data_IF_917866686942
#
_entry.id   IF_917866686942
#
_cell.length_a   1.000
_cell.length_b   1.000
_cell.length_c   1.000
_cell.angle_alpha   90.00
_cell.angle_beta   90.00
_cell.angle_gamma   90.00
#
_symmetry.space_group_name_H-M   'P 1'
#
loop_
_entity.id
_entity.type
_entity.pdbx_description
1 polymer ?
#
# COMPACT_ATOMS: atom_id res chain seq x y z
N UNK A 1 21.37 -1.63 -5.76
CA UNK A 1 19.87 -0.86 -5.90
C UNK A 1 18.75 -1.78 -4.53
N UNK A 2 19.62 -2.65 -4.31
CA UNK A 2 18.26 -3.33 -2.91
C UNK A 2 18.84 -2.41 -1.47
N UNK A 3 20.08 -2.00 -1.48
CA UNK A 3 20.56 -1.96 0.11
C UNK A 3 19.66 0.20 0.28
N UNK A 4 19.51 0.54 -1.03
CA UNK A 4 19.22 2.03 -0.61
C UNK A 4 17.62 1.53 -0.57
N UNK A 5 16.53 0.35 -0.62
CA UNK A 5 15.29 0.13 0.27
C UNK A 5 15.03 0.23 1.77
N UNK A 6 16.36 -0.80 1.91
CA UNK A 6 16.44 -1.01 3.40
C UNK A 6 16.21 0.16 4.19
N UNK A 7 17.26 1.13 3.07
CA UNK A 7 17.54 2.29 4.16
C UNK A 7 16.27 3.13 4.54
N UNK A 8 15.23 3.05 3.21
CA UNK A 8 13.86 3.42 3.39
C UNK A 8 12.98 3.30 4.45
N UNK A 9 13.00 1.70 4.64
CA UNK A 9 12.63 1.07 5.90
C UNK A 9 12.64 1.57 7.11
N UNK A 10 14.32 1.54 7.71
CA UNK A 10 14.89 2.23 8.76
C UNK A 10 14.69 3.70 8.92
N UNK A 11 14.77 4.28 8.28
CA UNK A 11 14.29 6.24 8.33
C UNK A 11 12.63 6.29 8.41
N UNK A 12 11.80 5.40 8.05
CA UNK A 12 10.30 5.89 8.71
C UNK A 12 10.47 5.11 10.02
N UNK A 13 11.01 4.13 10.79
CA UNK A 13 10.57 3.88 12.03
C UNK A 13 11.82 4.95 12.98
N UNK A 14 12.37 5.59 12.56
CA UNK A 14 13.14 7.08 13.15
C UNK A 14 12.26 7.84 13.00
N UNK A 15 11.73 8.31 12.30
CA UNK A 15 10.89 9.57 11.81
C UNK A 15 9.12 9.77 12.66
N UNK A 16 8.96 8.94 13.25
CA UNK A 16 7.82 8.31 14.19
C UNK A 16 7.79 9.49 15.53
N UNK A 17 8.82 9.89 15.69
CA UNK A 17 9.12 10.04 17.23
C UNK A 17 10.21 11.31 17.17
N UNK A 18 9.62 12.45 17.13
CA UNK A 18 10.50 14.15 17.21
C UNK A 18 10.28 14.64 15.66
N UNK A 19 9.60 15.88 16.32
CA UNK A 19 10.08 16.80 15.48
C UNK A 19 11.24 17.45 15.32
N UNK A 20 12.28 16.90 15.14
CA UNK A 20 13.73 16.97 15.17
C UNK A 20 14.30 15.58 14.41
N UNK A 21 14.67 16.17 13.07
CA UNK A 21 15.68 15.74 11.96
C UNK A 21 17.26 15.40 12.96
N UNK A 22 17.41 13.92 12.70
CA UNK A 22 18.65 13.91 13.75
C UNK A 22 19.70 14.63 12.82
N UNK A 23 20.51 15.13 13.52
CA UNK A 23 21.27 16.05 12.63
C UNK A 23 22.71 15.15 12.49
N UNK A 24 23.17 13.90 12.97
CA UNK A 24 23.74 13.05 12.32
C UNK A 24 23.70 11.71 11.87
N UNK A 25 23.73 10.40 11.66
CA UNK A 25 23.76 9.32 10.68
C UNK A 25 24.08 8.39 11.87
N UNK A 26 24.23 8.58 13.33
CA UNK A 26 25.17 7.56 14.15
C UNK A 26 24.49 6.46 14.10
N UNK A 27 23.10 6.85 14.68
CA UNK A 27 22.07 5.52 15.06
C UNK A 27 22.21 4.51 13.55
N UNK A 28 22.01 5.11 12.78
CA UNK A 28 21.85 3.84 11.09
C UNK A 28 23.78 3.46 11.00
N UNK A 29 24.39 3.82 11.59
CA UNK A 29 25.71 3.23 11.25
C UNK A 29 25.79 2.29 12.79
N UNK A 30 25.41 2.48 13.63
CA UNK A 30 25.58 1.54 14.66
C UNK A 30 24.50 -0.11 14.18
N UNK A 31 23.31 0.49 13.81
CA UNK A 31 22.24 -0.72 13.64
C UNK A 31 23.20 -0.87 12.09
N UNK A 32 23.26 -0.57 11.50
CA UNK A 32 24.36 -1.62 10.46
C UNK A 32 25.80 -2.22 10.98
N UNK A 33 25.86 -1.73 11.90
CA UNK A 33 27.41 -2.62 12.56
C UNK A 33 26.97 -4.00 13.12
N UNK A 34 25.68 -3.47 13.90
CA UNK A 34 25.21 -4.27 14.85
C UNK A 34 24.78 -5.99 13.22
N UNK A 35 24.13 -5.40 12.20
CA UNK A 35 23.98 -6.30 11.32
C UNK A 35 24.80 -7.12 10.52
N UNK A 36 26.15 -6.43 10.53
CA UNK A 36 27.23 -6.36 9.72
C UNK A 36 28.00 -7.08 11.15
N UNK A 37 28.20 -7.58 12.08
CA UNK A 37 29.01 -7.96 13.22
C UNK A 37 27.90 -9.33 14.18
N UNK A 38 26.43 -9.32 14.03
CA UNK A 38 26.39 -10.37 14.59
C UNK A 38 25.96 -11.48 13.88
N UNK A 39 24.84 -10.85 12.34
CA UNK A 39 23.82 -11.28 11.89
C UNK A 39 24.53 -12.33 10.39
N UNK A 40 25.34 -10.94 9.93
CA UNK A 40 26.06 -10.95 8.22
C UNK A 40 27.48 -11.41 8.16
N UNK A 41 28.21 -11.70 9.43
CA UNK A 41 29.79 -11.80 10.26
C UNK A 41 30.43 -11.08 8.53
N UNK A 42 30.30 -9.73 8.03
CA UNK A 42 30.48 -9.12 7.12
C UNK A 42 30.76 -9.77 5.84
N UNK A 43 30.31 -10.64 5.85
CA UNK A 43 29.98 -11.84 4.67
C UNK A 43 28.76 -11.83 3.30
N UNK A 44 29.46 -12.04 2.12
CA UNK A 44 28.42 -11.78 1.59
C UNK A 44 27.67 -13.11 1.19
N UNK A 45 26.66 -12.96 1.46
CA UNK A 45 25.63 -14.23 1.67
C UNK A 45 24.74 -14.65 -0.04
N UNK A 46 24.38 -15.54 0.03
CA UNK A 46 23.44 -15.96 -1.36
C UNK A 46 22.04 -15.74 -0.89
N UNK A 47 20.87 -15.56 -1.51
CA UNK A 47 20.00 -14.88 -1.33
C UNK A 47 18.75 -15.64 -0.65
N UNK A 48 19.26 -17.49 -0.36
CA UNK A 48 18.45 -18.31 0.26
C UNK A 48 19.02 -18.14 1.65
N UNK A 49 19.94 -17.59 1.94
CA UNK A 49 20.97 -17.24 3.60
C UNK A 49 19.86 -15.93 3.92
N UNK A 50 20.31 -15.03 3.10
CA UNK A 50 19.53 -13.42 3.14
C UNK A 50 18.64 -13.73 3.86
N UNK A 51 17.62 -14.26 3.18
CA UNK A 51 16.04 -14.85 3.72
C UNK A 51 15.77 -14.68 4.98
N UNK A 52 16.60 -16.19 5.56
CA UNK A 52 16.86 -16.58 6.83
C UNK A 52 17.07 -15.48 8.02
N UNK A 53 18.37 -14.94 7.62
CA UNK A 53 19.12 -14.34 8.28
C UNK A 53 18.22 -12.99 8.57
N UNK A 54 17.34 -12.08 7.57
CA UNK A 54 16.85 -11.17 7.23
C UNK A 54 15.29 -11.97 8.11
N UNK A 55 14.85 -12.73 8.34
CA UNK A 55 13.85 -13.65 8.81
C UNK A 55 13.99 -13.43 10.16
N UNK A 56 15.05 -14.05 10.65
CA UNK A 56 15.84 -13.78 12.29
C UNK A 56 16.07 -12.66 12.75
N UNK A 57 16.60 -11.56 11.97
CA UNK A 57 16.49 -10.48 12.32
C UNK A 57 15.38 -9.65 12.89
N UNK A 58 14.76 -9.68 12.29
CA UNK A 58 13.00 -9.44 12.06
C UNK A 58 12.32 -9.76 13.06
N UNK A 59 12.58 -11.31 13.29
CA UNK A 59 11.77 -12.06 14.50
C UNK A 59 12.71 -11.82 15.72
N UNK A 60 13.75 -11.54 15.73
CA UNK A 60 14.27 -10.91 17.59
C UNK A 60 13.85 -8.98 17.27
N UNK A 61 14.31 -8.52 16.62
CA UNK A 61 13.74 -7.54 16.93
C UNK A 61 12.14 -7.28 16.94
N UNK A 62 11.16 -7.23 16.91
CA UNK A 62 10.10 -7.58 16.78
C UNK A 62 9.53 -8.17 18.30
N UNK A 63 10.44 -8.93 18.98
CA UNK A 63 10.14 -9.34 19.97
C UNK A 63 10.73 -8.66 21.46
N UNK A 64 12.25 -7.73 20.72
CA UNK A 64 12.93 -7.27 21.50
C UNK A 64 12.20 -6.37 22.65
N UNK A 65 10.91 -5.36 22.21
CA UNK A 65 10.36 -4.64 23.12
C UNK A 65 9.03 -4.61 23.59
N UNK A 66 8.67 -6.40 23.76
CA UNK A 66 7.27 -7.11 23.90
C UNK A 66 6.05 -5.96 25.34
N UNK A 67 4.95 -6.10 25.06
CA UNK A 67 4.23 -5.67 26.56
C UNK A 67 4.56 -5.52 27.95
N UNK A 68 5.01 -7.18 27.90
CA UNK A 68 5.69 -7.93 28.99
C UNK A 68 6.85 -7.11 29.86
N UNK A 69 7.92 -6.49 29.14
CA UNK A 69 8.85 -6.13 29.12
C UNK A 69 8.95 -4.14 29.96
N UNK A 70 10.08 -4.07 31.00
CA UNK A 70 10.32 -2.34 31.25
C UNK A 70 9.64 -1.07 30.17
N UNK A 71 9.85 -1.66 28.98
CA UNK A 71 10.08 -0.46 28.13
C UNK A 71 9.33 -0.96 26.75
N UNK A 72 8.03 -1.30 26.53
CA UNK A 72 7.23 -1.45 25.58
C UNK A 72 7.45 -1.15 24.65
N UNK A 73 7.07 -1.17 23.24
CA UNK A 73 6.67 -0.87 22.03
C UNK A 73 5.78 -1.01 22.12
N UNK A 74 4.12 0.25 21.98
CA UNK A 74 3.21 -0.14 21.93
C UNK A 74 2.75 -0.04 20.56
N UNK A 75 2.30 -0.64 19.65
CA UNK A 75 2.12 -0.81 17.91
C UNK A 75 0.60 -0.73 17.84
N UNK A 76 0.46 -0.06 17.01
CA UNK A 76 -1.04 0.29 16.95
C UNK A 76 -1.88 -1.10 15.96
N UNK A 77 -2.71 -1.64 16.51
CA UNK A 77 -3.17 -2.51 15.93
C UNK A 77 -4.37 -2.35 14.83
N UNK A 78 -4.50 -1.07 14.34
CA UNK A 78 -5.63 -0.95 13.62
C UNK A 78 -4.71 0.60 12.54
N UNK A 79 -5.37 1.07 11.66
CA UNK A 79 -4.70 1.40 10.39
C UNK A 79 -5.40 2.93 10.48
N UNK A 80 -4.33 4.29 10.83
CA UNK A 80 -5.21 4.88 10.77
C UNK A 80 -5.42 5.32 8.95
N UNK A 81 -6.57 5.82 8.66
CA UNK A 81 -7.12 5.96 7.54
C UNK A 81 -7.16 7.61 7.89
N UNK A 82 -6.76 8.22 6.75
CA UNK A 82 -6.75 9.89 6.86
C UNK A 82 -7.73 10.29 5.31
N UNK A 83 -8.07 11.27 6.02
CA UNK A 83 -8.99 12.58 4.85
C UNK A 83 -8.80 12.12 3.37
N UNK A 84 -7.81 11.96 3.27
CA UNK A 84 -7.25 11.27 1.82
C UNK A 84 -7.05 10.13 1.24
N UNK A 85 -7.24 8.90 2.14
CA UNK A 85 -7.40 7.80 1.99
C UNK A 85 -8.93 7.87 1.70
N UNK A 86 -9.84 8.64 2.38
CA UNK A 86 -11.48 8.49 2.71
C UNK A 86 -11.70 8.99 0.70
N UNK A 87 -11.77 10.35 0.54
CA UNK A 87 -11.65 10.58 -0.78
C UNK A 87 -10.79 9.98 -1.92
N UNK A 88 -10.34 9.28 -1.96
CA UNK A 88 -9.22 8.62 -2.91
C UNK A 88 -10.35 7.37 -2.71
N UNK A 89 -10.93 6.64 -2.14
CA UNK A 89 -11.62 5.67 -1.65
C UNK A 89 -13.16 5.95 -2.35
N UNK A 90 -13.40 6.71 -1.93
CA UNK A 90 -14.85 7.13 -2.41
C UNK A 90 -14.86 7.75 -4.16
N UNK A 91 -14.24 7.98 -4.28
CA UNK A 91 -13.39 8.47 -5.89
C UNK A 91 -13.54 7.01 -6.23
N UNK A 92 -12.86 5.83 -6.16
CA UNK A 92 -12.49 5.14 -6.41
C UNK A 92 -14.06 4.01 -6.95
N UNK A 93 -14.77 4.22 -5.40
CA UNK A 93 -16.26 3.40 -5.35
C UNK A 93 -17.38 4.05 -6.21
N UNK A 94 -17.30 5.48 -7.01
CA UNK A 94 -18.02 5.87 -7.92
C UNK A 94 -17.38 5.44 -9.14
N UNK A 95 -16.28 4.80 -9.51
CA UNK A 95 -15.58 4.89 -10.66
C UNK A 95 -16.66 3.85 -11.09
N UNK A 96 -16.76 3.02 -12.60
CA UNK A 96 -16.91 2.83 -13.51
C UNK A 96 -16.11 1.10 -13.24
N UNK A 97 -15.48 0.59 -12.70
CA UNK A 97 -14.56 -0.32 -12.60
C UNK A 97 -15.16 -1.65 -12.40
N UNK A 98 -15.54 -2.43 -12.73
CA UNK A 98 -16.26 -3.65 -12.43
C UNK A 98 -15.24 -4.55 -11.07
N UNK A 99 -16.23 -5.12 -10.49
CA UNK A 99 -15.49 -6.19 -9.36
C UNK A 99 -15.87 -7.34 -9.44
N UNK A 100 -15.26 -8.57 -9.71
CA UNK A 100 -15.75 -10.05 -10.28
C UNK A 100 -15.43 -10.36 -8.43
N UNK A 101 -16.64 -10.81 -8.11
CA UNK A 101 -16.66 -11.48 -6.99
C UNK A 101 -16.21 -13.19 -7.21
N UNK A 102 -15.26 -13.65 -6.45
CA UNK A 102 -15.03 -14.73 -6.92
C UNK A 102 -14.89 -15.59 -5.15
N UNK A 103 -15.51 -16.92 -3.99
CA UNK A 103 -15.17 -17.33 -3.06
C UNK A 103 -14.07 -17.46 -2.55
N UNK A 104 -13.63 -16.81 -1.40
CA UNK A 104 -12.00 -16.97 -0.99
C UNK A 104 -11.97 -18.59 -0.42
N UNK A 105 -10.79 -19.06 -0.48
CA UNK A 105 -10.26 -20.19 -0.54
C UNK A 105 -10.55 -19.99 1.43
N UNK A 106 -10.33 -18.57 2.35
CA UNK A 106 -10.53 -18.11 3.61
C UNK A 106 -11.92 -18.63 3.85
N UNK A 107 -12.29 -19.59 4.47
CA UNK A 107 -14.10 -19.32 5.48
C UNK A 107 -13.97 -18.12 5.98
N UNK A 108 -15.38 -17.23 5.64
CA UNK A 108 -15.48 -16.33 6.04
C UNK A 108 -15.25 -14.71 5.39
N UNK A 109 -14.69 -14.98 4.46
CA UNK A 109 -14.25 -13.93 3.34
C UNK A 109 -14.78 -14.04 1.95
N UNK A 110 -14.18 -12.80 1.14
CA UNK A 110 -15.02 -13.02 0.24
C UNK A 110 -13.81 -12.13 -1.18
N UNK A 111 -13.18 -12.79 -2.22
CA UNK A 111 -12.27 -12.20 -2.71
C UNK A 111 -12.83 -11.18 -4.05
N UNK A 112 -12.49 -9.95 -3.99
CA UNK A 112 -12.93 -9.31 -5.46
C UNK A 112 -11.96 -9.14 -6.64
N UNK A 113 -11.77 -9.28 -7.84
CA UNK A 113 -10.79 -8.80 -8.69
C UNK A 113 -11.19 -7.94 -9.19
N UNK A 114 -10.12 -6.86 -9.68
CA UNK A 114 -10.52 -5.54 -10.58
C UNK A 114 -9.45 -5.24 -10.74
N UNK A 115 -9.80 -4.62 -12.75
CA UNK A 115 -8.00 -3.72 -13.32
C UNK A 115 -7.42 -2.74 -12.18
N UNK A 116 -6.17 -3.33 -12.53
CA UNK A 116 -5.45 -1.86 -12.54
C UNK A 116 -5.14 -0.97 -13.72
N UNK A 117 -4.59 0.00 -13.24
CA UNK A 117 -4.88 1.22 -14.34
C UNK A 117 -5.88 1.90 -15.10
N UNK A 118 -6.09 1.75 -16.46
CA UNK A 118 -7.21 2.42 -16.95
C UNK A 118 -8.48 1.04 -17.57
N UNK A 119 -7.69 -0.41 -17.49
CA UNK A 119 -9.62 -0.94 -18.05
C UNK A 119 -10.55 -0.92 -17.12
N UNK A 120 -11.64 -1.30 -17.36
CA UNK A 120 -12.65 -1.27 -16.45
C UNK A 120 -12.78 -2.46 -15.85
N UNK A 121 -12.87 -3.73 -16.71
CA UNK A 121 -13.22 -4.79 -16.56
C UNK A 121 -12.20 -6.17 -16.01
N UNK A 122 -12.27 -7.14 -15.47
CA UNK A 122 -11.59 -8.47 -16.14
C UNK A 122 -12.21 -9.43 -15.86
N UNK A 123 -12.38 -10.34 -16.43
CA UNK A 123 -12.80 -11.54 -17.42
C UNK A 123 -11.70 -12.49 -16.05
N UNK A 124 -13.10 -13.97 -16.12
CA UNK A 124 -12.41 -15.04 -15.18
C UNK A 124 -11.82 -15.56 -15.69
N UNK A 125 -11.29 -15.71 -16.81
CA UNK A 125 -9.97 -16.44 -17.59
C UNK A 125 -8.82 -15.46 -17.35
N UNK A 126 -8.99 -14.34 -17.28
CA UNK A 126 -7.48 -13.67 -17.00
C UNK A 126 -7.29 -13.75 -15.74
N UNK A 127 -8.02 -13.93 -14.66
CA UNK A 127 -7.98 -14.25 -13.08
C UNK A 127 -7.29 -15.59 -13.32
N UNK A 128 -8.36 -16.34 -13.63
CA UNK A 128 -7.35 -18.40 -14.00
C UNK A 128 -5.69 -18.04 -14.36
N UNK A 129 -5.83 -17.40 -15.48
CA UNK A 129 -3.94 -16.96 -16.16
C UNK A 129 -3.61 -16.63 -15.11
N UNK A 130 -4.13 -15.27 -14.24
CA UNK A 130 -3.53 -14.41 -13.37
C UNK A 130 -3.21 -15.70 -12.21
N UNK A 131 -3.87 -16.68 -11.54
CA UNK A 131 -3.52 -17.41 -10.55
C UNK A 131 -2.35 -18.19 -10.66
N UNK A 132 -2.40 -18.87 -11.90
CA UNK A 132 -1.50 -20.25 -12.69
C UNK A 132 0.01 -19.48 -13.25
N UNK A 133 -0.33 -18.47 -13.48
CA UNK A 133 0.57 -17.68 -14.45
C UNK A 133 2.44 -17.86 -13.38
N UNK A 134 3.03 -18.98 -13.47
CA UNK A 134 5.01 -18.59 -13.32
C UNK A 134 5.27 -17.45 -14.33
N UNK A 135 6.54 -17.42 -13.49
CA UNK A 135 7.31 -16.03 -13.87
C UNK A 135 9.17 -16.67 -13.75
N UNK A 136 9.48 -16.77 -15.14
CA UNK A 136 11.03 -16.82 -14.95
C UNK A 136 11.77 -15.48 -14.52
N UNK A 137 11.34 -14.36 -14.62
CA UNK A 137 12.45 -13.13 -14.00
C UNK A 137 11.19 -12.57 -13.25
N UNK A 138 12.29 -11.45 -12.47
CA UNK A 138 11.57 -10.58 -11.55
C UNK A 138 10.90 -9.20 -11.60
N UNK A 139 11.33 -9.24 -13.17
CA UNK A 139 10.68 -7.90 -13.81
C UNK A 139 9.26 -8.20 -14.16
N UNK A 140 9.07 -9.41 -14.79
CA UNK A 140 8.05 -10.03 -15.59
C UNK A 140 6.75 -10.15 -14.11
N UNK A 141 7.85 -10.89 -13.70
CA UNK A 141 6.66 -11.09 -12.03
C UNK A 141 6.03 -9.60 -11.39
N UNK A 142 6.95 -8.43 -11.80
CA UNK A 142 6.47 -6.84 -11.45
C UNK A 142 5.46 -6.20 -12.33
N UNK A 143 5.50 -6.75 -13.06
CA UNK A 143 4.96 -6.33 -14.20
C UNK A 143 3.48 -6.71 -14.24
N UNK A 144 3.28 -7.95 -14.12
CA UNK A 144 2.16 -8.91 -14.04
C UNK A 144 1.53 -8.87 -12.50
N UNK A 145 1.97 -8.96 -11.17
CA UNK A 145 1.62 -8.92 -9.89
C UNK A 145 0.46 -8.20 -9.32
N UNK A 146 0.93 -6.81 -10.59
CA UNK A 146 0.28 -5.53 -10.67
C UNK A 146 -1.07 -5.25 -11.45
N UNK A 147 -1.04 -5.92 -12.43
CA UNK A 147 -1.75 -5.96 -13.66
C UNK A 147 -3.38 -5.97 -12.92
N UNK A 148 -3.90 -6.78 -12.26
CA UNK A 148 -5.24 -7.30 -11.22
C UNK A 148 -5.24 -7.11 -10.05
N UNK A 149 -5.69 -6.11 -9.04
CA UNK A 149 -5.89 -6.01 -7.92
C UNK A 149 -7.09 -6.88 -7.70
N UNK A 150 -6.62 -7.74 -6.49
CA UNK A 150 -7.15 -8.74 -5.82
C UNK A 150 -7.36 -8.32 -4.15
N UNK A 151 -8.13 -8.01 -3.27
CA UNK A 151 -9.23 -7.38 -2.53
C UNK A 151 -9.63 -8.25 -1.50
N UNK A 152 -9.40 -9.12 -0.23
CA UNK A 152 -9.87 -9.97 -0.02
C UNK A 152 -10.76 -8.94 1.68
N UNK A 153 -11.95 -9.61 1.68
CA UNK A 153 -12.40 -8.66 2.81
C UNK A 153 -13.02 -9.59 3.46
N UNK A 154 -13.39 -9.31 5.07
CA UNK A 154 -14.13 -10.58 5.47
C UNK A 154 -15.89 -10.40 5.32
N UNK A 155 -16.49 -11.32 5.47
CA UNK A 155 -18.11 -11.60 5.35
C UNK A 155 -18.68 -10.55 5.99
N UNK A 156 -18.21 -10.42 7.53
CA UNK A 156 -18.52 -9.53 8.66
C UNK A 156 -18.27 -8.46 8.50
N UNK A 157 -19.26 -7.62 8.06
CA UNK A 157 -19.19 -6.26 7.72
C UNK A 157 -18.57 -5.19 8.61
N UNK A 158 -18.82 -5.70 9.96
CA UNK A 158 -17.69 -4.75 10.97
C UNK A 158 -16.21 -4.76 11.11
N UNK A 159 -16.10 -6.11 10.32
CA UNK A 159 -14.04 -6.20 10.06
C UNK A 159 -13.43 -6.12 8.80
N UNK A 160 -14.33 -5.23 7.80
CA UNK A 160 -13.55 -5.06 6.51
C UNK A 160 -12.42 -4.24 7.11
N UNK A 161 -11.93 -3.57 7.63
CA UNK A 161 -10.94 -2.71 7.88
C UNK A 161 -9.61 -4.15 8.06
N UNK A 162 -10.12 -5.26 8.31
CA UNK A 162 -8.99 -6.39 8.43
C UNK A 162 -8.98 -6.56 7.04
N UNK A 163 -9.30 -6.59 6.04
CA UNK A 163 -9.23 -6.52 4.62
C UNK A 163 -7.90 -6.89 3.78
N UNK A 164 -7.47 -7.51 2.95
CA UNK A 164 -6.05 -7.82 2.22
C UNK A 164 -6.35 -7.08 1.19
N UNK A 165 -5.11 -6.69 0.10
CA UNK A 165 -5.13 -6.02 -0.63
C UNK A 165 -3.28 -6.57 -1.49
N UNK A 166 -3.49 -6.68 -2.57
CA UNK A 166 -2.44 -6.90 -3.41
C UNK A 166 -1.61 -5.56 -3.88
N UNK A 167 -2.38 -4.41 -3.62
CA UNK A 167 -1.76 -3.33 -4.28
C UNK A 167 -0.39 -2.46 -3.38
N UNK A 168 0.30 -1.59 -3.65
CA UNK A 168 1.44 -1.01 -3.22
C UNK A 168 1.18 -0.50 -1.90
N UNK A 169 0.31 0.34 -1.99
CA UNK A 169 -0.45 1.17 -1.11
C UNK A 169 -0.81 0.61 0.19
N UNK A 170 -1.16 -0.84 -0.08
CA UNK A 170 -1.32 -1.59 1.24
C UNK A 170 -0.78 -2.30 1.92
N UNK A 171 0.52 -2.56 1.11
CA UNK A 171 1.67 -3.21 1.70
C UNK A 171 2.84 -1.90 2.77
N UNK A 172 2.27 -0.40 2.51
CA UNK A 172 3.16 0.01 3.25
C UNK A 172 2.41 0.72 4.29
N UNK A 173 0.56 1.31 4.40
CA UNK A 173 -0.08 1.44 5.40
C UNK A 173 -1.07 0.43 5.75
N UNK A 174 -1.13 -0.61 5.56
CA UNK A 174 -1.98 -2.01 5.77
C UNK A 174 -3.78 -1.67 5.36
N UNK A 175 -3.91 -0.04 4.85
CA UNK A 175 -5.27 -0.07 4.20
C UNK A 175 -5.14 0.67 2.96
N UNK A 176 -5.89 1.21 2.09
CA UNK A 176 -5.86 1.06 1.25
C UNK A 176 -7.51 1.73 0.45
N UNK A 177 -7.40 2.49 -0.97
CA UNK A 177 -8.55 2.80 -1.75
C UNK A 177 -9.28 1.64 -2.17
N UNK A 178 -8.69 0.59 -2.23
CA UNK A 178 -9.32 -0.84 -2.83
C UNK A 178 -10.11 -1.68 -2.03
N UNK A 179 -9.29 -1.65 -0.74
CA UNK A 179 -10.46 -2.03 0.69
C UNK A 179 -11.73 -1.05 0.85
N UNK A 180 -11.07 0.10 0.86
CA UNK A 180 -12.36 0.95 1.67
C UNK A 180 -13.31 1.12 0.49
N UNK A 181 -12.61 1.43 -0.72
CA UNK A 181 -13.93 1.36 -1.82
C UNK A 181 -14.81 0.49 -1.71
N UNK A 182 -14.35 -0.72 -1.91
CA UNK A 182 -14.94 -2.20 -1.86
C UNK A 182 -15.54 -2.21 -0.82
N UNK A 183 -15.43 -1.61 0.48
CA UNK A 183 -16.53 -1.89 1.49
C UNK A 183 -17.44 -0.57 1.58
N UNK A 184 -16.98 0.56 0.72
CA UNK A 184 -18.49 1.34 0.44
C UNK A 184 -19.27 0.97 -0.77
N UNK A 185 -18.78 -0.12 -1.60
CA UNK A 185 -19.69 -0.32 -2.06
C UNK A 185 -20.46 -1.31 -1.99
N UNK A 186 -20.09 -1.99 -1.30
CA UNK A 186 -20.77 -3.17 -0.38
C UNK A 186 -21.79 -3.18 0.82
N UNK A 187 -21.45 -1.14 1.48
CA UNK A 187 -22.18 -0.58 2.26
C UNK A 187 -21.64 -1.10 3.86
N UNK A 188 -20.42 -1.67 3.67
CA UNK A 188 -20.01 -1.67 5.32
C UNK A 188 -19.66 -0.76 6.07
N UNK A 189 -18.83 -0.07 5.28
CA UNK A 189 -18.67 1.75 5.72
C UNK A 189 -19.67 3.03 5.02
N UNK A 190 -19.68 4.10 5.88
CA UNK A 190 -19.90 5.18 4.76
C UNK A 190 -19.28 6.21 5.16
N UNK A 191 -18.41 6.80 4.19
CA UNK A 191 -17.64 8.21 4.22
C UNK A 191 -17.55 9.07 4.75
N UNK A 192 -16.98 9.78 5.80
CA UNK A 192 -17.44 11.01 6.03
C UNK A 192 -17.51 11.96 5.18
N UNK A 193 -18.70 13.29 5.55
CA UNK A 193 -18.88 13.71 4.73
C UNK A 193 -18.01 14.84 4.10
N UNK A 194 -17.40 15.18 4.90
CA UNK A 194 -15.61 15.84 4.18
C UNK A 194 -15.00 15.32 3.31
N UNK A 195 -15.09 13.54 3.26
CA UNK A 195 -14.76 12.84 2.07
C UNK A 195 -15.13 12.84 0.84
N UNK A 196 -16.39 13.35 0.53
CA UNK A 196 -17.39 13.66 -0.08
C UNK A 196 -17.07 14.76 -0.95
N UNK A 197 -16.90 15.74 -0.12
CA UNK A 197 -16.93 17.02 -0.81
C UNK A 197 -15.43 17.12 -1.99
N UNK A 198 -16.07 16.90 -3.12
CA UNK A 198 -15.72 17.43 -4.31
C UNK A 198 -14.44 18.82 -4.10
N UNK A 199 -13.48 19.56 -4.36
CA UNK A 199 -13.53 20.57 -4.67
C UNK A 199 -13.80 20.87 -5.95
N UNK A 200 -14.91 22.21 -5.67
CA UNK A 200 -15.59 23.20 -6.48
C UNK A 200 -14.38 23.64 -7.41
N UNK A 201 -14.29 23.22 -8.09
CA UNK A 201 -13.24 23.94 -8.93
C UNK A 201 -11.71 24.26 -8.79
N UNK A 202 -10.97 23.70 -9.75
CA UNK A 202 -9.50 24.20 -9.62
C UNK A 202 -9.44 25.93 -9.60
N UNK A 203 -9.34 26.59 -8.15
CA UNK A 203 -8.59 28.29 -8.70
C UNK A 203 -8.12 28.03 -10.27
N UNK A 204 -8.36 28.88 -11.13
CA UNK A 204 -7.97 29.16 -12.01
C UNK A 204 -6.15 30.05 -11.65
N UNK A 205 -5.08 29.22 -12.10
CA UNK A 205 -3.76 30.17 -12.27
C UNK A 205 -3.83 31.27 -12.52
N UNK A 206 -3.04 31.79 -11.22
CA UNK A 206 -3.12 33.44 -11.14
C UNK A 206 -2.74 33.92 -12.18
N UNK A 207 -3.30 35.31 -12.78
CA UNK A 207 -3.58 35.36 -14.07
C UNK A 207 -4.50 35.85 -15.05
N UNK A 208 -4.09 36.43 -15.40
CA UNK A 208 -5.38 37.11 -16.27
C UNK A 208 -5.72 36.31 -17.25
N UNK A 209 -6.87 35.66 -17.45
CA UNK A 209 -7.34 34.80 -19.03
C UNK A 209 -6.66 35.72 -20.47
N UNK A 210 -6.67 35.24 -20.93
CA UNK A 210 -6.10 34.97 -22.36
C UNK A 210 -7.81 35.45 -23.07
N UNK A 211 -7.28 36.97 -23.48
CA UNK A 211 -8.64 37.37 -24.54
C UNK A 211 -8.95 35.87 -25.74
N UNK A 212 -9.96 35.80 -26.00
CA UNK A 212 -10.29 35.13 -27.47
C UNK A 212 -9.76 35.43 -28.20
N UNK A 213 -8.54 35.31 -29.14
CA UNK A 213 -8.24 35.87 -30.40
C UNK A 213 -9.21 35.52 -31.47
N UNK A 214 -9.90 36.68 -32.28
CA UNK A 214 -10.58 36.25 -33.42
C UNK A 214 -9.70 35.57 -34.62
N UNK A 215 -10.12 34.45 -34.86
CA UNK A 215 -9.83 34.01 -36.05
C UNK A 215 -10.35 34.60 -37.79
N UNK A 216 -8.98 35.11 -38.47
CA UNK A 216 -9.40 35.98 -39.53
C UNK A 216 -10.31 35.34 -40.72
N UNK A 217 -11.48 35.54 -41.22
CA UNK A 217 -12.17 35.14 -42.15
C UNK A 217 -11.67 35.76 -43.20
N UNK A 218 -10.80 35.18 -44.65
CA UNK A 218 -10.73 35.82 -45.83
C UNK A 218 -11.83 35.48 -46.48
N UNK A 219 -12.40 36.56 -46.60
CA UNK A 219 -13.53 36.64 -48.28
C UNK A 219 -12.69 37.45 -49.52
#
# INVERSE_FOLDING_TARGET
MLSKNIERSVKNKVLRYNNFTPSTNNSLEATNRVIKDEHTFRERHPLSRFFIIANDIVHRWSKSRNQKQADPIIYSTEPTITLQEWTNAYHFAKSSKSALQISSKRKGFTDYYMPAGKAQNVTTNEIQIYKMKKWTSLDQFKDFQFSIWRVTLSDNATEWKSGLCNCPSFFKEYICKHIMGMAIRLKFCKPPPSAKDIPLGEKRNRGRPRKATKVLLIQ
#
